data_IF_729208595062
#
_entry.id   IF_729208595062
#
_cell.length_a   1.000
_cell.length_b   1.000
_cell.length_c   1.000
_cell.angle_alpha   90.00
_cell.angle_beta   90.00
_cell.angle_gamma   90.00
#
_symmetry.space_group_name_H-M   'P 1'
#
loop_
_entity.id
_entity.type
_entity.pdbx_description
1 polymer ?
#
# COMPACT_ATOMS: atom_id res chain seq x y z
N UNK A 1 3.85 -2.47 -28.32
CA UNK A 1 3.21 -3.24 -27.47
C UNK A 1 1.72 -3.70 -27.63
N UNK A 2 1.05 -4.18 -28.11
CA UNK A 2 -0.88 -3.98 -28.25
C UNK A 2 -1.08 -4.00 -26.58
N UNK A 3 -1.64 -2.79 -26.52
CA UNK A 3 -2.47 -2.21 -25.11
C UNK A 3 -3.94 -2.74 -25.07
N UNK A 4 -4.58 -3.03 -24.01
CA UNK A 4 -5.76 -3.54 -23.74
C UNK A 4 -6.98 -1.89 -24.31
N UNK A 5 -8.24 -1.96 -24.58
CA UNK A 5 -8.94 -1.25 -25.06
C UNK A 5 -9.44 -0.40 -23.88
N UNK A 6 -8.97 -0.67 -22.50
CA UNK A 6 -9.72 0.08 -21.50
C UNK A 6 -8.69 0.89 -20.94
N UNK A 7 -7.12 0.05 -20.80
CA UNK A 7 -6.01 1.45 -21.05
C UNK A 7 -5.73 2.05 -21.80
N UNK A 8 -6.40 2.20 -23.40
CA UNK A 8 -6.38 3.13 -23.86
C UNK A 8 -7.65 4.35 -23.93
N UNK A 9 -8.11 3.70 -23.37
CA UNK A 9 -9.72 4.93 -22.58
C UNK A 9 -9.25 5.62 -21.60
N UNK A 10 -8.46 5.05 -20.69
CA UNK A 10 -7.48 5.13 -19.64
C UNK A 10 -6.72 6.53 -20.07
N UNK A 11 -5.73 6.55 -20.96
CA UNK A 11 -5.13 7.35 -21.42
C UNK A 11 -5.50 8.29 -22.41
N UNK A 12 -6.61 8.11 -22.70
CA UNK A 12 -7.41 9.72 -23.24
C UNK A 12 -7.59 10.89 -22.46
N UNK A 13 -8.12 10.14 -21.26
CA UNK A 13 -8.39 10.92 -19.89
C UNK A 13 -6.92 11.79 -19.20
N UNK A 14 -5.86 11.21 -19.80
CA UNK A 14 -5.05 11.88 -18.78
C UNK A 14 -3.87 12.88 -19.82
N UNK A 15 -3.71 13.91 -19.38
CA UNK A 15 -3.19 14.95 -20.27
C UNK A 15 -1.59 14.72 -19.73
N UNK A 16 -0.34 14.06 -20.77
CA UNK A 16 0.86 13.91 -20.72
C UNK A 16 1.72 14.93 -20.19
N UNK A 17 1.54 16.37 -20.62
CA UNK A 17 2.20 17.71 -19.95
C UNK A 17 1.57 18.39 -18.68
N UNK A 18 0.13 17.90 -18.37
CA UNK A 18 -0.23 18.42 -17.25
C UNK A 18 -0.25 18.30 -16.06
N UNK A 19 1.07 19.03 -14.54
CA UNK A 19 1.06 18.59 -13.63
C UNK A 19 -0.04 19.04 -12.74
N UNK A 20 -0.55 17.71 -12.77
CA UNK A 20 -2.16 17.47 -11.89
C UNK A 20 -1.29 17.61 -10.12
N UNK A 21 -2.51 18.61 -9.51
CA UNK A 21 -2.05 19.12 -8.13
C UNK A 21 -2.66 17.21 -7.53
N UNK A 22 -2.17 16.87 -6.13
CA UNK A 22 -2.62 15.62 -5.63
C UNK A 22 -3.91 15.26 -5.91
N UNK A 23 -4.65 15.81 -5.57
CA UNK A 23 -6.15 15.98 -5.42
C UNK A 23 -6.96 15.76 -7.09
N UNK A 24 -6.28 16.25 -7.99
CA UNK A 24 -6.52 16.31 -9.27
C UNK A 24 -5.88 14.91 -9.84
N UNK A 25 -5.31 14.21 -9.61
CA UNK A 25 -4.57 13.29 -9.93
C UNK A 25 -5.81 12.19 -8.89
N UNK A 26 -6.06 11.90 -7.50
CA UNK A 26 -6.86 10.84 -7.41
C UNK A 26 -8.32 11.12 -7.89
N UNK A 27 -8.96 12.06 -8.24
CA UNK A 27 -10.03 11.96 -9.39
C UNK A 27 -9.81 11.25 -10.86
N UNK A 28 -8.58 11.41 -11.05
CA UNK A 28 -8.42 10.65 -12.60
C UNK A 28 -8.35 9.53 -12.37
N UNK A 29 -7.78 9.42 -11.26
CA UNK A 29 -7.25 8.00 -10.99
C UNK A 29 -8.99 7.32 -10.72
N UNK A 30 -9.78 7.28 -9.94
CA UNK A 30 -11.49 7.14 -10.08
C UNK A 30 -11.83 7.01 -10.76
N UNK A 31 -11.96 7.76 -11.69
CA UNK A 31 -12.66 7.39 -13.04
C UNK A 31 -11.85 6.96 -14.05
N UNK A 32 -10.56 6.66 -14.27
CA UNK A 32 -10.00 5.56 -14.70
C UNK A 32 -9.67 3.90 -14.50
N UNK A 33 -10.16 4.15 -13.21
CA UNK A 33 -10.62 2.69 -12.78
C UNK A 33 -11.54 1.52 -13.55
N UNK A 34 -11.23 0.89 -13.86
CA UNK A 34 -12.38 -0.40 -14.26
C UNK A 34 -12.55 -1.73 -13.80
N UNK A 35 -11.55 -1.73 -12.69
CA UNK A 35 -11.77 -3.09 -12.12
C UNK A 35 -13.16 -3.18 -11.17
N UNK A 36 -13.22 -4.31 -11.22
CA UNK A 36 -15.01 -4.69 -10.46
C UNK A 36 -14.38 -4.72 -8.54
N UNK A 37 -13.10 -4.63 -8.47
CA UNK A 37 -12.47 -4.98 -6.81
C UNK A 37 -11.33 -3.51 -6.37
N UNK A 38 -11.74 -3.53 -4.96
CA UNK A 38 -10.49 -2.22 -4.88
C UNK A 38 -9.37 -2.38 -5.35
N UNK A 39 -8.96 -1.52 -6.10
CA UNK A 39 -7.31 -1.54 -6.65
C UNK A 39 -6.05 -0.66 -5.22
N UNK A 40 -4.88 -1.05 -5.64
CA UNK A 40 -3.93 -0.62 -4.84
C UNK A 40 -3.50 0.78 -6.11
N UNK A 41 -3.16 1.78 -4.74
CA UNK A 41 -3.01 2.94 -5.31
C UNK A 41 -1.21 3.17 -5.44
N UNK A 42 -0.25 3.33 -6.37
CA UNK A 42 0.98 3.82 -6.58
C UNK A 42 1.35 4.52 -6.69
N UNK A 43 2.35 4.88 -5.88
CA UNK A 43 3.16 6.44 -6.51
C UNK A 43 4.75 6.05 -6.12
N UNK A 44 5.30 6.54 -7.77
CA UNK A 44 6.44 6.12 -8.66
C UNK A 44 7.17 7.44 -8.21
N UNK A 45 8.28 7.50 -7.74
CA UNK A 45 8.66 8.78 -7.56
C UNK A 45 10.20 8.47 -8.10
N UNK A 46 11.02 9.15 -9.13
CA UNK A 46 12.05 8.98 -9.04
C UNK A 46 13.07 10.31 -8.45
N UNK A 47 14.14 9.25 -7.95
CA UNK A 47 15.02 10.13 -7.19
C UNK A 47 16.38 10.23 -7.63
N UNK A 48 16.80 11.16 -7.67
CA UNK A 48 18.04 11.34 -8.33
C UNK A 48 19.42 10.52 -7.20
N UNK A 49 19.39 9.52 -6.98
CA UNK A 49 19.98 8.71 -5.97
C UNK A 49 20.74 7.86 -6.87
N UNK A 50 22.10 7.52 -6.33
CA UNK A 50 22.48 6.68 -6.77
C UNK A 50 22.67 5.39 -6.05
N UNK A 51 21.97 4.49 -7.00
CA UNK A 51 21.96 3.10 -5.26
C UNK A 51 22.90 2.29 -5.35
N UNK A 52 24.24 2.93 -6.26
CA UNK A 52 25.43 1.80 -6.02
C UNK A 52 26.30 2.30 -4.68
N UNK A 53 25.83 3.70 -3.95
CA UNK A 53 26.20 4.26 -2.77
C UNK A 53 25.19 3.85 -1.69
N UNK A 54 25.52 3.41 -0.73
CA UNK A 54 25.12 2.88 0.30
C UNK A 54 24.29 4.38 1.46
N UNK A 55 25.56 5.79 1.35
CA UNK A 55 24.38 6.48 1.89
C UNK A 55 23.36 7.01 1.31
N UNK A 56 23.57 6.83 -0.32
CA UNK A 56 22.27 7.18 -1.20
C UNK A 56 21.11 6.41 -1.10
N UNK A 57 21.21 4.87 -0.91
CA UNK A 57 20.13 4.22 -0.67
C UNK A 57 18.81 4.91 0.59
N UNK A 58 17.59 4.85 0.38
CA UNK A 58 16.71 5.63 1.24
C UNK A 58 15.75 4.31 1.08
N UNK A 59 15.81 3.72 2.27
CA UNK A 59 15.55 2.42 3.04
C UNK A 59 14.50 2.97 4.41
N UNK A 60 13.04 3.87 4.50
CA UNK A 60 12.63 3.75 5.30
C UNK A 60 10.76 3.65 5.47
N UNK A 61 10.85 3.13 6.91
CA UNK A 61 9.08 3.19 7.00
C UNK A 61 8.32 4.22 7.05
N UNK A 62 6.98 4.17 6.65
CA UNK A 62 6.57 5.29 6.97
C UNK A 62 4.85 5.11 7.57
N UNK A 63 4.53 5.72 8.77
CA UNK A 63 2.92 5.11 9.29
C UNK A 63 2.20 6.19 7.83
N UNK A 64 1.45 5.63 7.85
CA UNK A 64 0.47 6.76 6.87
C UNK A 64 -0.74 7.28 7.62
N UNK A 65 -1.42 8.27 8.15
CA UNK A 65 -2.21 8.58 9.28
C UNK A 65 -3.54 8.37 8.63
N UNK A 66 -3.65 7.44 7.30
CA UNK A 66 -5.29 6.96 7.30
C UNK A 66 -5.17 5.39 7.50
N UNK A 67 -3.87 5.24 7.59
CA UNK A 67 -3.42 3.53 7.82
C UNK A 67 -2.98 2.93 5.74
N UNK A 68 -3.23 1.64 6.12
CA UNK A 68 -3.24 1.13 4.67
C UNK A 68 -4.51 0.75 4.17
N UNK A 69 -6.16 0.73 4.67
CA UNK A 69 -6.84 0.97 4.38
C UNK A 69 -7.27 -0.90 4.98
N UNK A 70 -6.23 -1.68 4.95
CA UNK A 70 -6.64 -3.35 5.56
C UNK A 70 -6.56 -3.06 6.85
N UNK A 71 -7.57 -3.66 7.15
CA UNK A 71 -7.25 -3.92 9.09
C UNK A 71 -6.14 -5.54 8.95
N UNK A 72 -5.34 -5.11 9.18
CA UNK A 72 -4.23 -5.98 10.25
C UNK A 72 -4.84 -6.70 10.96
N UNK A 73 -5.11 -8.04 11.04
CA UNK A 73 -5.40 -8.93 12.05
C UNK A 73 -3.91 -9.83 12.40
N UNK A 74 -3.47 -9.38 13.54
CA UNK A 74 -2.64 -10.06 14.40
C UNK A 74 -2.92 -10.94 15.16
N UNK A 75 -2.09 -12.57 14.39
CA UNK A 75 -2.53 -13.61 15.50
C UNK A 75 -1.07 -13.86 16.15
N UNK A 76 -1.15 -13.82 17.12
CA UNK A 76 0.25 -14.21 17.98
C UNK A 76 0.32 -15.65 18.37
N UNK A 77 1.09 -16.17 18.16
CA UNK A 77 1.61 -17.73 18.77
C UNK A 77 2.50 -17.71 20.30
N UNK A 78 1.90 -17.50 20.97
CA UNK A 78 2.96 -17.85 22.77
C UNK A 78 2.27 -18.20 23.63
N UNK A 79 2.96 -18.70 24.61
CA UNK A 79 2.22 -19.54 25.80
C UNK A 79 3.02 -18.73 26.92
N UNK A 80 2.40 -18.79 28.01
CA UNK A 80 2.59 -18.46 28.91
C UNK A 80 2.47 -17.16 29.20
N UNK A 81 2.98 -16.06 29.96
CA UNK A 81 3.40 -14.83 29.87
C UNK A 81 3.18 -14.16 28.91
N UNK A 82 4.08 -14.49 27.98
CA UNK A 82 4.21 -13.47 27.00
C UNK A 82 3.00 -14.04 25.96
N UNK A 83 2.08 -14.81 26.35
CA UNK A 83 0.67 -14.63 25.93
C UNK A 83 -0.05 -13.86 26.33
N UNK A 84 -0.20 -13.82 27.42
CA UNK A 84 -0.82 -12.80 28.83
C UNK A 84 -0.39 -11.20 27.73
N UNK A 85 1.21 -11.00 27.76
CA UNK A 85 1.76 -9.84 27.38
C UNK A 85 1.31 -9.21 25.93
N UNK A 86 0.89 -10.39 24.68
CA UNK A 86 0.50 -10.37 23.39
C UNK A 86 -1.41 -9.59 23.81
N UNK A 87 -1.94 -10.28 24.72
CA UNK A 87 -3.48 -10.32 24.56
C UNK A 87 -3.40 -8.70 25.26
N UNK A 88 -2.60 -7.89 26.28
CA UNK A 88 -2.97 -6.78 26.99
C UNK A 88 -1.97 -5.48 25.40
N UNK A 89 -1.14 -6.32 24.65
CA UNK A 89 -0.60 -5.52 23.61
C UNK A 89 -1.44 -5.01 22.73
N UNK A 90 -2.73 -5.60 22.34
CA UNK A 90 -4.35 -5.54 21.99
C UNK A 90 -3.91 -6.76 20.26
N UNK A 91 -2.80 -8.11 20.41
CA UNK A 91 -3.30 -8.87 19.43
C UNK A 91 -4.65 -9.29 19.40
N UNK A 92 -4.99 -9.69 18.11
CA UNK A 92 -7.22 -10.00 17.90
C UNK A 92 -6.71 -11.44 18.28
N UNK A 93 -5.69 -12.27 17.87
CA UNK A 93 -6.11 -13.60 18.65
C UNK A 93 -4.59 -14.41 19.24
N UNK A 94 -4.57 -14.65 20.52
CA UNK A 94 -3.53 -15.21 21.11
C UNK A 94 -3.78 -16.85 20.64
N UNK A 95 -3.28 -17.58 20.57
CA UNK A 95 -2.93 -18.99 20.92
C UNK A 95 -2.00 -20.20 20.73
N UNK A 96 -1.72 -21.20 21.03
CA UNK A 96 -0.77 -22.44 21.14
C UNK A 96 -1.00 -23.14 20.35
N UNK A 97 -1.29 -24.47 20.53
CA UNK A 97 -2.19 -25.63 19.99
C UNK A 97 -3.31 -25.65 19.55
N UNK A 98 -3.89 -24.62 20.00
CA UNK A 98 -5.41 -24.75 19.35
C UNK A 98 -6.17 -23.93 18.44
N UNK A 99 -4.82 -23.46 17.53
CA UNK A 99 -4.99 -22.41 16.41
C UNK A 99 -4.28 -22.96 15.06
N UNK A 100 -4.31 -24.47 15.02
CA UNK A 100 -2.84 -25.15 13.84
C UNK A 100 -4.39 -25.71 13.09
#
# INVERSE_FOLDING_TARGET
MKRSKAYQQALEKIEEDKIYSPMGAIKIIKDTVSTKFDPTLDVSMCMGVDPRKADQMVRGTVNLPHGTGKTSRVLVFAGGEKADEAREAGADFVGADDML
#
